data_IF_618254683233
#
_entry.id   IF_618254683233
#
_cell.length_a   1.000
_cell.length_b   1.000
_cell.length_c   1.000
_cell.angle_alpha   90.00
_cell.angle_beta   90.00
_cell.angle_gamma   90.00
#
_symmetry.space_group_name_H-M   'P 1'
#
loop_
_entity.id
_entity.type
_entity.pdbx_description
1 polymer ?
#
# COMPACT_ATOMS: atom_id res chain seq x y z
N UNK A 1 -11.62 20.98 -12.39
CA UNK A 1 -10.62 21.97 -11.30
C UNK A 1 -10.70 21.43 -10.16
N UNK A 2 -9.22 20.58 -9.92
CA UNK A 2 -9.23 20.12 -8.43
C UNK A 2 -8.80 21.34 -7.71
N UNK A 3 -9.11 21.33 -6.37
CA UNK A 3 -8.55 22.11 -5.27
C UNK A 3 -7.55 21.13 -3.95
N UNK A 4 -6.41 22.22 -4.23
CA UNK A 4 -5.66 21.23 -3.49
C UNK A 4 -5.50 22.48 -2.06
N UNK A 5 -5.71 21.91 -0.73
CA UNK A 5 -4.94 22.26 0.73
C UNK A 5 -4.28 21.90 1.47
N UNK A 6 -3.58 22.03 2.12
CA UNK A 6 -2.28 21.79 2.38
C UNK A 6 -3.07 22.63 3.95
N UNK A 7 -2.28 21.70 5.32
CA UNK A 7 -2.16 21.65 6.47
C UNK A 7 -1.19 21.01 7.35
N UNK A 8 -1.52 21.77 8.53
CA UNK A 8 -0.36 20.95 9.56
C UNK A 8 -1.37 19.89 9.94
N UNK A 9 -0.86 18.31 10.33
CA UNK A 9 -1.03 17.40 10.81
C UNK A 9 -0.77 16.54 12.41
N UNK A 10 0.39 17.28 12.68
CA UNK A 10 1.25 16.88 13.73
C UNK A 10 2.29 17.32 13.50
N UNK A 11 3.02 16.56 15.17
CA UNK A 11 4.79 16.66 14.99
C UNK A 11 5.12 15.36 15.25
N UNK A 12 6.01 15.03 14.25
CA UNK A 12 6.88 13.55 14.71
C UNK A 12 8.23 14.01 14.74
N UNK A 13 9.02 13.62 15.76
CA UNK A 13 10.08 14.16 15.61
C UNK A 13 10.70 15.50 15.90
N UNK A 14 10.42 16.42 16.73
CA UNK A 14 10.10 17.40 15.95
C UNK A 14 10.34 18.38 14.68
N UNK A 15 9.52 17.35 14.07
CA UNK A 15 9.18 17.66 12.20
C UNK A 15 7.79 18.20 12.38
N UNK A 16 7.24 18.73 11.39
CA UNK A 16 5.72 18.74 11.11
C UNK A 16 5.15 17.98 10.33
N UNK A 17 4.75 17.14 10.57
CA UNK A 17 3.90 16.34 9.72
C UNK A 17 2.72 17.09 8.70
N UNK A 18 2.76 16.63 7.67
CA UNK A 18 1.73 17.54 6.83
C UNK A 18 0.87 17.08 6.19
N UNK A 19 -0.67 17.33 6.07
CA UNK A 19 -1.56 17.19 5.28
C UNK A 19 -2.24 17.88 3.96
N UNK A 20 -2.75 16.77 2.70
CA UNK A 20 -2.68 17.20 1.74
C UNK A 20 -4.08 17.11 1.41
N UNK A 21 -4.73 17.66 0.58
CA UNK A 21 -6.38 16.95 0.66
C UNK A 21 -6.56 17.73 -1.17
N UNK A 22 -7.12 16.78 -1.44
CA UNK A 22 -7.27 17.44 -2.82
C UNK A 22 -8.80 17.39 -2.52
N UNK A 23 -9.95 18.28 -3.68
CA UNK A 23 -11.13 18.28 -3.78
C UNK A 23 -11.48 18.24 -5.01
N UNK A 24 -12.15 17.78 -5.92
CA UNK A 24 -12.97 17.89 -7.32
C UNK A 24 -14.13 18.73 -7.28
N UNK A 25 -14.46 18.60 -8.31
CA UNK A 25 -16.24 19.42 -8.48
C UNK A 25 -17.10 18.14 -7.84
N UNK A 26 -17.32 16.97 -7.80
CA UNK A 26 -18.18 16.29 -7.50
C UNK A 26 -18.00 16.56 -5.71
N UNK A 27 -17.24 16.62 -5.70
CA UNK A 27 -16.85 16.09 -3.94
C UNK A 27 -16.22 15.35 -3.75
N UNK A 28 -15.72 14.37 -4.86
CA UNK A 28 -14.82 13.53 -4.08
C UNK A 28 -13.32 14.21 -3.50
N UNK A 29 -13.26 13.52 -2.49
CA UNK A 29 -11.64 14.15 -1.45
C UNK A 29 -10.81 12.79 -1.32
N UNK A 30 -9.39 13.51 -2.01
CA UNK A 30 -8.56 12.32 -0.90
C UNK A 30 -8.02 13.33 -0.25
N UNK A 31 -7.22 12.45 0.84
CA UNK A 31 -6.23 13.05 1.59
C UNK A 31 -4.91 12.11 1.91
N UNK A 32 -3.51 12.79 2.04
CA UNK A 32 -2.52 12.34 2.24
C UNK A 32 -1.36 12.99 3.18
N UNK A 33 -1.24 12.02 4.40
CA UNK A 33 -0.05 13.09 4.92
C UNK A 33 1.34 12.56 4.73
N UNK A 34 2.35 13.28 5.18
CA UNK A 34 3.86 13.57 5.01
C UNK A 34 4.19 11.66 5.54
N UNK A 35 4.08 11.82 6.78
CA UNK A 35 4.06 10.14 7.87
C UNK A 35 3.50 9.25 6.99
N UNK A 36 4.61 8.78 6.99
CA UNK A 36 4.98 7.00 5.66
C UNK A 36 4.14 7.17 4.28
N UNK A 37 3.93 8.46 4.04
CA UNK A 37 3.34 9.03 2.57
C UNK A 37 2.39 8.57 2.65
N UNK A 38 1.09 8.62 3.69
CA UNK A 38 0.06 7.68 3.58
C UNK A 38 -1.37 8.37 2.99
N UNK A 39 -2.26 7.94 2.76
CA UNK A 39 -3.08 7.96 2.41
C UNK A 39 -4.62 7.74 3.66
N UNK A 40 -4.78 8.81 4.11
CA UNK A 40 -5.79 9.14 5.12
C UNK A 40 -6.84 9.02 5.07
N UNK A 41 -7.43 9.31 4.29
CA UNK A 41 -9.02 9.51 3.64
C UNK A 41 -9.40 9.64 1.93
N UNK A 42 -10.19 8.79 1.90
CA UNK A 42 -10.63 8.85 0.08
C UNK A 42 -12.19 8.54 0.33
N UNK A 43 -13.32 10.02 0.60
CA UNK A 43 -13.98 10.72 0.41
C UNK A 43 -14.46 10.67 -0.89
N UNK A 44 -15.46 9.54 -1.12
CA UNK A 44 -16.57 9.25 -2.37
C UNK A 44 -17.62 9.46 -2.44
N UNK A 45 -18.41 10.64 -3.35
CA UNK A 45 -19.67 10.68 -3.55
C UNK A 45 -20.81 9.32 -3.59
N UNK A 46 -22.20 9.18 -3.14
CA UNK A 46 -22.84 7.77 -3.44
C UNK A 46 -23.82 8.09 -4.81
N UNK A 47 -24.86 7.45 -4.77
CA UNK A 47 -25.59 7.34 -5.56
C UNK A 47 -26.98 8.67 -5.36
N UNK A 48 -26.86 8.77 -4.15
CA UNK A 48 -27.63 10.14 -3.77
C UNK A 48 -26.74 11.43 -3.32
N UNK A 49 -25.43 11.55 -3.59
CA UNK A 49 -24.36 12.72 -3.31
C UNK A 49 -23.61 12.58 -2.11
N UNK A 50 -24.21 11.86 -0.79
CA UNK A 50 -23.49 11.19 0.20
C UNK A 50 -22.17 10.89 0.26
N UNK A 51 -21.10 11.32 0.95
CA UNK A 51 -19.85 11.37 0.93
C UNK A 51 -19.58 10.38 1.73
N UNK A 52 -18.89 9.47 1.60
CA UNK A 52 -18.43 8.56 2.70
C UNK A 52 -16.87 8.45 2.47
N UNK A 53 -16.34 8.13 3.37
CA UNK A 53 -14.91 7.44 3.47
C UNK A 53 -14.37 6.43 3.10
N UNK A 54 -14.22 5.76 2.46
CA UNK A 54 -13.90 4.45 1.78
C UNK A 54 -12.79 3.73 2.40
N UNK A 55 -11.86 4.28 3.10
CA UNK A 55 -10.86 4.14 3.36
C UNK A 55 -10.62 3.95 5.17
N UNK A 56 -9.67 3.14 5.87
CA UNK A 56 -9.85 3.09 6.79
C UNK A 56 -8.25 3.81 6.95
N UNK A 57 -8.49 4.72 8.38
CA UNK A 57 -7.66 5.49 8.83
C UNK A 57 -7.61 6.26 10.53
N UNK A 58 -6.85 7.08 10.71
CA UNK A 58 -7.04 7.79 11.67
C UNK A 58 -7.29 9.13 11.68
N UNK A 59 -7.88 9.87 12.73
CA UNK A 59 -8.13 11.29 12.29
C UNK A 59 -6.66 12.17 13.12
N UNK A 60 -6.33 11.44 13.85
CA UNK A 60 -5.09 12.17 14.37
C UNK A 60 -3.39 11.59 13.74
N UNK A 61 -2.55 12.17 13.73
CA UNK A 61 -1.14 11.74 13.74
C UNK A 61 -0.69 10.45 15.15
N UNK A 62 -1.06 10.43 16.13
CA UNK A 62 -0.68 9.40 17.12
C UNK A 62 -1.43 8.30 16.81
N UNK A 63 -2.80 8.12 16.17
CA UNK A 63 -3.37 6.67 15.46
C UNK A 63 -2.25 6.37 15.14
N UNK A 64 -1.70 6.66 13.96
CA UNK A 64 -0.72 5.98 12.66
C UNK A 64 0.92 6.03 13.57
N UNK A 65 1.21 6.46 14.59
CA UNK A 65 2.76 6.37 15.20
C UNK A 65 2.46 5.46 16.22
N UNK A 66 1.25 5.00 16.99
CA UNK A 66 1.12 4.41 18.60
C UNK A 66 0.41 3.14 17.84
N UNK A 67 -0.49 3.12 16.40
CA UNK A 67 -1.51 1.66 16.57
C UNK A 67 -0.97 2.14 14.87
N UNK A 68 -0.33 2.06 13.85
CA UNK A 68 -0.47 2.34 12.34
C UNK A 68 -0.55 0.63 11.99
N UNK A 69 -0.12 -0.61 13.12
CA UNK A 69 -0.61 -1.88 12.42
C UNK A 69 -2.10 -2.05 12.38
N UNK A 70 -2.74 -2.65 11.06
CA UNK A 70 -1.73 -2.95 10.16
C UNK A 70 -1.32 -2.48 8.78
N UNK A 71 -0.91 -1.29 8.83
CA UNK A 71 -0.23 -0.69 8.20
C UNK A 71 -0.96 0.53 6.94
N UNK A 72 -2.32 1.08 8.12
CA UNK A 72 -3.35 1.51 7.02
C UNK A 72 -2.70 2.77 5.80
N UNK A 73 -3.21 2.58 5.36
CA UNK A 73 -2.77 3.53 3.60
C UNK A 73 -1.18 3.79 3.72
N UNK A 74 -0.84 3.31 4.55
CA UNK A 74 0.81 3.45 4.32
C UNK A 74 1.44 3.31 2.87
N UNK A 75 2.79 4.15 2.51
CA UNK A 75 3.63 3.30 1.28
C UNK A 75 4.83 2.33 2.23
N UNK A 76 4.47 1.59 1.77
CA UNK A 76 5.34 -0.17 2.65
C UNK A 76 6.87 0.09 1.16
N UNK A 77 7.96 -0.37 2.37
CA UNK A 77 8.89 -0.37 1.33
C UNK A 77 9.92 -1.00 2.16
N UNK A 78 11.18 -0.72 1.99
CA UNK A 78 11.81 -1.06 0.71
C UNK A 78 11.14 -2.06 -0.34
N UNK A 79 10.96 -3.28 0.59
CA UNK A 79 10.42 -4.05 0.01
C UNK A 79 9.33 -4.81 0.69
N UNK A 80 7.74 -4.58 0.35
CA UNK A 80 7.00 -5.31 0.87
C UNK A 80 6.21 -6.14 0.68
N UNK A 81 5.79 -7.08 1.56
CA UNK A 81 5.52 -8.56 1.83
C UNK A 81 6.40 -8.98 2.24
N UNK A 82 7.10 -10.56 2.17
CA UNK A 82 8.39 -11.21 2.99
C UNK A 82 9.39 -11.56 2.21
N UNK A 83 10.18 -11.59 3.13
CA UNK A 83 11.15 -12.06 2.57
C UNK A 83 12.07 -12.99 3.34
N UNK A 84 12.03 -14.42 2.88
CA UNK A 84 12.31 -15.66 3.35
C UNK A 84 13.90 -15.84 4.45
N UNK A 85 13.88 -16.16 5.79
CA UNK A 85 14.89 -15.46 6.46
C UNK A 85 15.70 -14.50 6.54
N UNK A 86 15.04 -13.65 6.41
CA UNK A 86 15.43 -12.18 6.38
C UNK A 86 16.59 -11.97 5.20
N UNK A 87 17.10 -12.34 4.57
CA UNK A 87 18.20 -12.56 3.78
C UNK A 87 17.69 -12.92 2.49
N UNK A 88 18.81 -12.13 1.20
CA UNK A 88 19.16 -12.29 0.26
C UNK A 88 20.32 -12.44 -0.01
N UNK A 89 21.06 -12.68 -1.54
CA UNK A 89 22.14 -12.28 -2.18
C UNK A 89 21.52 -11.56 -3.20
N UNK A 90 22.69 -10.45 -3.66
CA UNK A 90 23.34 -9.85 -4.68
C UNK A 90 24.68 -9.82 -5.10
N UNK A 91 24.81 -10.42 -6.75
CA UNK A 91 26.30 -10.76 -7.20
C UNK A 91 27.05 -11.97 -6.09
N UNK A 92 26.41 -12.53 -5.72
CA UNK A 92 26.78 -13.99 -4.24
C UNK A 92 27.32 -12.89 -3.42
N UNK A 93 27.06 -11.52 -3.18
CA UNK A 93 27.35 -11.10 -1.67
C UNK A 93 25.50 -11.05 -0.88
N UNK A 94 25.74 -11.80 0.28
CA UNK A 94 24.65 -12.10 1.42
C UNK A 94 24.82 -10.55 2.38
N UNK A 95 23.24 -10.13 2.41
CA UNK A 95 22.68 -9.30 2.59
C UNK A 95 21.76 -9.53 3.76
N UNK A 96 21.79 -9.54 5.08
CA UNK A 96 21.00 -9.55 6.12
C UNK A 96 20.16 -8.42 6.69
N UNK A 97 18.72 -8.70 5.97
CA UNK A 97 17.40 -7.98 7.13
C UNK A 97 17.20 -7.99 7.87
N UNK A 98 16.89 -6.93 8.74
CA UNK A 98 15.79 -6.51 9.86
C UNK A 98 14.77 -7.96 9.97
N UNK A 99 14.95 -8.42 11.24
CA UNK A 99 13.71 -9.46 11.22
C UNK A 99 12.54 -9.01 12.35
N UNK A 100 11.38 -8.65 11.52
CA UNK A 100 10.65 -8.08 11.77
C UNK A 100 9.31 -9.41 12.10
N UNK A 101 8.85 -9.94 11.40
CA UNK A 101 7.64 -11.39 11.70
C UNK A 101 8.46 -12.63 11.85
N UNK A 102 7.73 -13.24 12.76
CA UNK A 102 7.78 -14.83 13.48
C UNK A 102 9.69 -14.71 13.88
N UNK A 103 10.23 -13.95 14.13
CA UNK A 103 11.81 -13.93 14.68
C UNK A 103 12.94 -14.52 13.44
N UNK A 104 12.28 -14.93 12.32
CA UNK A 104 12.94 -15.64 11.43
C UNK A 104 12.87 -14.80 9.91
N UNK A 105 11.51 -13.91 9.51
CA UNK A 105 11.54 -13.55 7.94
C UNK A 105 11.40 -11.80 8.46
N UNK A 106 11.37 -11.38 7.19
CA UNK A 106 11.17 -9.86 7.04
C UNK A 106 9.46 -9.37 6.51
N UNK A 107 9.35 -8.81 6.71
CA UNK A 107 8.45 -8.29 6.53
C UNK A 107 8.12 -6.53 6.42
N UNK A 108 7.34 -5.83 4.87
CA UNK A 108 7.08 -4.68 4.72
C UNK A 108 8.60 -3.64 5.38
N UNK A 109 9.70 -4.27 5.22
CA UNK A 109 10.45 -3.36 4.58
C UNK A 109 11.15 -2.97 6.62
N UNK A 110 11.19 -3.40 7.24
CA UNK A 110 11.61 -3.84 8.85
C UNK A 110 10.61 -3.32 9.66
N UNK A 111 11.85 -3.31 10.82
CA UNK A 111 11.34 -2.53 12.08
C UNK A 111 10.59 -0.98 11.74
N UNK A 112 11.47 -0.29 11.10
CA UNK A 112 11.21 1.30 11.11
C UNK A 112 10.92 1.49 9.25
N UNK A 113 9.94 0.40 8.49
CA UNK A 113 9.65 0.64 6.90
C UNK A 113 9.80 2.15 6.87
N UNK A 114 8.87 2.50 5.58
CA UNK A 114 8.75 3.28 4.58
C UNK A 114 7.20 4.43 5.01
N UNK A 115 6.75 3.21 6.00
CA UNK A 115 5.47 3.41 6.46
C UNK A 115 5.60 4.47 8.38
N UNK A 116 7.04 3.89 8.40
CA UNK A 116 6.96 5.30 9.55
C UNK A 116 8.00 5.75 10.09
N UNK A 117 8.03 6.68 8.92
CA UNK A 117 8.77 7.66 8.73
C UNK A 117 8.27 9.22 8.39
N UNK A 118 8.85 10.45 8.89
CA UNK A 118 8.30 11.22 7.77
C UNK A 118 8.77 11.80 6.60
N UNK A 119 8.30 11.92 5.78
CA UNK A 119 8.23 12.23 4.51
C UNK A 119 9.12 13.31 3.86
N UNK A 120 9.79 13.95 3.11
CA UNK A 120 9.88 15.46 2.59
C UNK A 120 8.77 15.76 1.67
N UNK A 121 8.06 16.77 1.38
CA UNK A 121 6.83 16.90 0.64
C UNK A 121 6.96 17.93 -0.33
N UNK A 122 6.90 18.32 -1.24
CA UNK A 122 7.17 19.44 -1.87
C UNK A 122 5.45 19.35 -3.40
N UNK A 123 4.78 20.25 -3.62
CA UNK A 123 3.70 21.03 -4.19
C UNK A 123 4.36 21.55 -5.50
N UNK A 124 3.54 20.83 -6.70
CA UNK A 124 3.61 21.45 -8.04
C UNK A 124 2.10 21.09 -8.27
N UNK A 125 1.40 22.34 -8.93
CA UNK A 125 0.24 22.32 -8.98
C UNK A 125 -1.34 21.63 -8.34
N UNK A 126 -1.47 20.69 -9.13
CA UNK A 126 -2.33 19.46 -7.87
C UNK A 126 -1.06 18.41 -8.08
N UNK A 127 -0.02 18.24 -7.99
CA UNK A 127 0.54 17.19 -7.32
C UNK A 127 1.41 17.64 -6.26
N UNK A 128 1.47 16.40 -5.67
CA UNK A 128 2.18 16.57 -4.33
C UNK A 128 3.40 15.20 -4.72
N UNK A 129 4.79 15.32 -4.07
CA UNK A 129 5.95 14.86 -4.14
C UNK A 129 6.38 14.23 -2.87
N UNK A 130 6.10 13.09 -2.19
CA UNK A 130 6.87 12.71 -0.90
C UNK A 130 8.06 12.49 -1.53
N UNK A 131 9.52 12.86 -0.98
CA UNK A 131 10.50 11.97 -1.07
C UNK A 131 11.37 11.82 0.39
N UNK A 132 11.67 10.66 0.30
CA UNK A 132 12.53 10.18 1.51
C UNK A 132 14.02 9.41 1.07
N UNK A 133 14.84 9.73 1.54
CA UNK A 133 16.19 8.65 1.68
C UNK A 133 16.57 7.98 2.40
N UNK A 134 16.52 6.74 1.56
CA UNK A 134 16.29 5.37 3.16
C UNK A 134 18.03 5.07 2.54
N UNK A 135 19.28 5.67 3.90
CA UNK A 135 20.41 5.26 4.10
C UNK A 135 21.04 3.96 3.33
N UNK A 136 21.82 3.54 3.51
CA UNK A 136 23.15 2.32 2.84
C UNK A 136 23.24 1.74 4.21
N UNK A 137 22.49 0.42 3.94
CA UNK A 137 22.69 -0.58 5.19
C UNK A 137 20.90 0.00 6.49
N UNK A 138 20.48 0.69 5.61
CA UNK A 138 18.95 1.07 6.48
C UNK A 138 18.12 -0.14 6.11
N UNK A 139 17.29 -0.93 7.35
CA UNK A 139 17.22 -2.28 7.49
C UNK A 139 17.50 -3.32 7.03
N UNK A 140 19.11 -3.26 6.50
CA UNK A 140 19.94 -4.13 6.71
C UNK A 140 19.99 -4.08 4.45
N UNK A 141 19.47 -3.30 4.14
CA UNK A 141 19.61 -2.90 2.65
C UNK A 141 20.64 -2.15 1.94
N UNK A 142 20.97 -2.56 0.88
CA UNK A 142 22.32 -1.59 0.41
C UNK A 142 21.98 -0.99 -0.32
N UNK A 143 22.92 0.01 -0.46
CA UNK A 143 23.19 1.48 -1.62
C UNK A 143 21.68 2.81 -0.32
N UNK A 144 21.97 3.67 -0.54
CA UNK A 144 21.43 4.66 -0.51
C UNK A 144 20.53 4.72 -1.76
N UNK A 145 18.89 5.01 -1.09
CA UNK A 145 17.68 4.49 -2.24
C UNK A 145 16.97 6.28 -1.80
N UNK A 146 16.88 7.18 -3.26
CA UNK A 146 16.19 8.05 -2.85
C UNK A 146 14.86 7.59 -3.46
N UNK A 147 13.59 7.62 -2.88
CA UNK A 147 12.16 7.10 -3.30
C UNK A 147 11.48 8.56 -3.41
N UNK A 148 10.57 8.72 -4.13
CA UNK A 148 9.70 9.59 -4.46
C UNK A 148 7.93 8.51 -4.47
N UNK A 149 7.27 9.27 -3.85
CA UNK A 149 5.85 8.93 -3.92
C UNK A 149 5.22 10.44 -4.60
N UNK A 150 4.80 10.07 -5.81
CA UNK A 150 3.92 11.11 -6.41
C UNK A 150 2.59 10.98 -6.58
N UNK A 151 1.55 11.92 -5.72
CA UNK A 151 0.20 11.66 -5.11
C UNK A 151 -0.63 12.75 -6.51
N UNK A 152 -1.50 12.57 -7.45
CA UNK A 152 -2.44 13.60 -7.93
C UNK A 152 -3.34 12.98 -7.83
N UNK A 153 -5.04 14.01 -8.01
CA UNK A 153 -6.08 13.37 -8.26
C UNK A 153 -6.59 14.68 -9.28
N UNK A 154 -7.08 14.14 -10.43
CA UNK A 154 -7.64 14.53 -11.32
C UNK A 154 -9.33 14.74 -11.09
N UNK A 155 -9.37 16.19 -12.53
CA UNK A 155 -10.84 16.27 -12.23
C UNK A 155 -12.37 15.21 -12.32
N UNK A 156 -11.75 14.30 -12.87
CA UNK A 156 -12.58 12.72 -13.74
C UNK A 156 -12.22 11.62 -12.04
N UNK A 157 -12.08 12.54 -11.25
CA UNK A 157 -12.19 11.72 -9.59
C UNK A 157 -11.02 9.95 -9.70
N UNK A 158 -10.05 10.32 -10.21
CA UNK A 158 -8.82 9.39 -10.29
C UNK A 158 -7.86 10.04 -9.07
N UNK A 159 -7.55 9.15 -8.45
CA UNK A 159 -6.38 9.20 -8.02
C UNK A 159 -5.04 8.49 -8.43
N UNK A 160 -3.84 8.80 -8.91
CA UNK A 160 -2.81 8.74 -9.14
C UNK A 160 -1.38 8.85 -8.44
N UNK A 161 -0.90 7.50 -8.21
CA UNK A 161 0.16 7.26 -7.39
C UNK A 161 1.10 6.49 -7.98
N UNK A 162 2.44 7.50 -8.24
CA UNK A 162 3.45 7.01 -9.20
C UNK A 162 4.88 6.80 -7.60
N UNK A 163 5.48 5.61 -7.40
CA UNK A 163 6.65 4.78 -7.35
C UNK A 163 7.60 5.50 -8.28
N UNK A 164 8.64 6.13 -7.83
CA UNK A 164 9.88 6.48 -8.40
C UNK A 164 11.13 6.22 -8.06
N UNK A 165 12.05 5.44 -8.30
CA UNK A 165 13.16 5.31 -6.89
C UNK A 165 14.49 5.15 -7.83
N UNK A 166 15.70 5.57 -7.09
CA UNK A 166 16.82 5.22 -7.59
C UNK A 166 18.07 4.88 -6.72
N UNK A 167 18.33 3.69 -6.66
CA UNK A 167 19.70 3.75 -5.69
C UNK A 167 21.10 3.93 -6.25
N UNK A 168 22.08 4.08 -5.00
CA UNK A 168 23.89 4.11 -5.45
C UNK A 168 24.05 2.86 -5.25
N UNK A 169 23.64 2.10 -5.56
CA UNK A 169 23.94 0.43 -5.39
C UNK A 169 23.01 -0.39 -6.32
N UNK A 170 22.92 -1.67 -6.19
CA UNK A 170 22.33 -3.00 -6.33
C UNK A 170 21.54 -3.23 -5.45
N UNK A 171 20.21 -3.00 -5.56
CA UNK A 171 19.47 -3.47 -4.15
C UNK A 171 17.74 -4.52 -4.61
N UNK A 172 16.96 -4.59 -4.00
CA UNK A 172 16.32 -5.31 -3.95
C UNK A 172 15.06 -4.15 -3.53
N UNK A 173 14.11 -3.75 -4.64
CA UNK A 173 13.02 -2.75 -4.51
C UNK A 173 11.64 -3.71 -4.96
N UNK A 174 10.60 -2.90 -3.69
CA UNK A 174 9.26 -3.45 -4.14
C UNK A 174 8.01 -2.88 -3.55
N UNK A 175 7.89 -1.55 -3.98
CA UNK A 175 6.90 -0.58 -3.34
C UNK A 175 5.26 -0.58 -3.65
N UNK A 176 4.44 -0.72 -2.32
CA UNK A 176 3.10 -0.48 -2.69
C UNK A 176 2.25 0.58 -1.80
N UNK A 177 0.78 0.91 -1.78
CA UNK A 177 0.73 1.45 -0.70
C UNK A 177 -0.52 0.26 -0.54
N UNK A 178 -0.77 0.52 1.18
CA UNK A 178 -1.18 -0.38 2.40
C UNK A 178 -2.91 0.15 2.40
N UNK A 179 -3.57 0.86 1.85
CA UNK A 179 -4.44 1.18 2.12
C UNK A 179 -5.94 0.05 2.20
N UNK A 180 -6.40 0.05 3.38
CA UNK A 180 -7.81 -0.95 3.32
C UNK A 180 -9.46 0.31 3.10
N UNK A 181 -9.83 -1.02 2.07
CA UNK A 181 -11.13 0.00 1.30
C UNK A 181 -12.42 -0.96 1.79
N UNK A 182 -13.36 0.10 2.36
CA UNK A 182 -14.52 -0.48 2.41
C UNK A 182 -15.74 0.36 1.32
N UNK A 183 -16.08 0.16 0.38
CA UNK A 183 -16.90 0.81 -0.18
C UNK A 183 -18.47 0.99 0.16
N UNK A 184 -18.45 0.54 1.27
CA UNK A 184 -20.11 0.92 1.61
C UNK A 184 -19.50 2.10 2.66
N UNK A 185 -18.10 2.76 3.14
CA UNK A 185 -17.85 3.55 4.17
C UNK A 185 -17.26 2.67 5.39
N UNK A 186 -16.15 3.37 5.94
CA UNK A 186 -15.34 2.53 6.97
C UNK A 186 -15.54 2.78 8.26
N UNK A 187 -16.89 2.75 8.36
CA UNK A 187 -17.28 2.96 9.56
C UNK A 187 -18.72 2.15 9.81
N UNK A 188 -19.16 1.42 8.11
CA UNK A 188 -20.22 0.28 7.89
C UNK A 188 -20.05 -1.06 8.09
N UNK A 189 -18.67 -1.27 9.16
CA UNK A 189 -18.22 -2.49 9.78
C UNK A 189 -17.71 -3.56 9.19
N UNK A 190 -17.10 -4.54 9.42
CA UNK A 190 -16.49 -5.45 8.91
C UNK A 190 -17.34 -6.51 7.64
N UNK A 191 -18.70 -6.51 8.24
CA UNK A 191 -19.78 -7.33 7.74
C UNK A 191 -19.96 -7.03 6.01
N UNK A 192 -20.08 -5.94 6.10
CA UNK A 192 -20.57 -5.16 4.90
C UNK A 192 -19.55 -5.34 3.53
N UNK A 193 -18.34 -5.68 4.33
CA UNK A 193 -17.23 -6.25 3.03
C UNK A 193 -17.51 -7.44 2.56
N UNK A 194 -18.00 -8.34 2.77
CA UNK A 194 -18.47 -9.78 2.61
C UNK A 194 -19.81 -9.18 1.27
N UNK A 195 -20.33 -8.49 1.10
CA UNK A 195 -21.28 -7.44 0.23
C UNK A 195 -20.72 -7.41 -1.44
N UNK A 196 -19.30 -7.02 -0.93
CA UNK A 196 -18.52 -6.42 -2.06
C UNK A 196 -18.54 -7.40 -2.97
N UNK A 197 -18.56 -6.92 -4.36
CA UNK A 197 -18.61 -7.66 -5.75
C UNK A 197 -17.02 -7.66 -6.19
N UNK A 198 -16.07 -8.68 -6.09
CA UNK A 198 -14.56 -8.63 -6.41
C UNK A 198 -14.22 -9.21 -7.82
N UNK A 199 -13.18 -8.49 -8.84
CA UNK A 199 -13.12 -9.57 -10.01
C UNK A 199 -11.43 -9.33 -9.85
N UNK A 200 -10.54 -10.24 -10.21
CA UNK A 200 -9.02 -10.13 -10.28
C UNK A 200 -9.06 -10.52 -11.70
N UNK A 201 -8.00 -9.48 -12.57
CA UNK A 201 -8.35 -10.44 -13.95
C UNK A 201 -6.61 -11.05 -13.75
N UNK A 202 -6.55 -12.31 -12.76
CA UNK A 202 -5.26 -13.44 -12.97
C UNK A 202 -5.65 -14.79 -12.44
N UNK A 203 -5.07 -15.40 -13.75
CA UNK A 203 -4.97 -16.85 -13.45
C UNK A 203 -3.87 -17.91 -12.61
N UNK A 204 -3.23 -17.16 -11.73
CA UNK A 204 -2.63 -18.15 -10.61
C UNK A 204 -2.50 -17.35 -9.88
N UNK A 205 -2.01 -18.13 -8.66
CA UNK A 205 -1.83 -17.25 -7.58
C UNK A 205 -0.23 -17.68 -7.21
N UNK A 206 0.24 -17.19 -6.51
CA UNK A 206 1.73 -17.26 -5.89
C UNK A 206 1.62 -18.81 -4.81
N UNK A 207 2.34 -19.98 -4.65
CA UNK A 207 2.37 -20.85 -4.13
C UNK A 207 2.87 -20.23 -2.86
N UNK A 208 2.41 -20.42 -1.36
CA UNK A 208 2.69 -20.16 -0.29
C UNK A 208 3.03 -21.36 0.85
N UNK A 209 3.65 -21.11 1.55
CA UNK A 209 3.82 -21.97 3.01
C UNK A 209 3.09 -21.68 4.08
N UNK A 210 2.20 -22.03 4.84
CA UNK A 210 1.70 -22.01 6.13
C UNK A 210 1.96 -20.47 6.92
N UNK A 211 3.58 -20.14 6.66
CA UNK A 211 3.77 -18.89 7.08
C UNK A 211 3.25 -18.00 6.23
N UNK A 212 3.07 -18.14 5.45
CA UNK A 212 2.34 -17.41 4.16
C UNK A 212 4.04 -16.55 3.35
N UNK A 213 4.67 -17.41 3.41
CA UNK A 213 6.00 -17.34 2.62
C UNK A 213 5.86 -18.02 1.39
N UNK A 214 6.38 -17.06 0.20
CA UNK A 214 6.21 -17.51 -1.50
C UNK A 214 7.21 -19.09 -1.31
N UNK A 215 7.08 -19.75 -2.44
CA UNK A 215 8.21 -21.46 -2.32
C UNK A 215 8.72 -20.83 -3.80
N UNK A 216 8.19 -19.92 -4.57
CA UNK A 216 8.72 -19.67 -5.95
C UNK A 216 8.09 -20.24 -6.96
N UNK A 217 6.79 -21.17 -6.38
CA UNK A 217 5.66 -22.05 -7.15
C UNK A 217 4.11 -20.97 -7.29
N UNK A 218 3.69 -21.44 -8.15
CA UNK A 218 2.52 -20.77 -9.00
C UNK A 218 1.50 -22.16 -9.01
N UNK A 219 0.17 -21.72 -8.82
CA UNK A 219 -0.83 -22.45 -8.12
C UNK A 219 -1.87 -21.86 -9.40
N UNK A 220 -2.64 -22.87 -10.14
CA UNK A 220 -3.79 -22.06 -11.07
C UNK A 220 -5.43 -21.50 -10.34
N UNK A 221 -6.06 -20.89 -10.73
CA UNK A 221 -6.93 -20.40 -9.49
C UNK A 221 -8.46 -21.24 -10.05
N UNK A 222 -8.26 -21.54 -11.32
CA UNK A 222 -9.32 -22.33 -11.92
C UNK A 222 -10.31 -23.67 -11.25
N UNK A 223 -11.15 -22.83 -10.63
CA UNK A 223 -12.02 -24.18 -9.82
C UNK A 223 -11.81 -24.09 -8.52
N UNK A 224 -11.40 -23.37 -8.07
CA UNK A 224 -10.65 -23.19 -6.78
C UNK A 224 -11.32 -21.83 -6.30
N UNK A 225 -11.79 -21.58 -5.18
CA UNK A 225 -11.86 -20.01 -4.18
C UNK A 225 -11.29 -19.06 -4.53
N UNK A 226 -10.00 -18.79 -5.21
CA UNK A 226 -9.06 -17.91 -5.91
C UNK A 226 -9.74 -17.78 -7.27
N UNK A 227 -10.82 -18.15 -8.00
CA UNK A 227 -10.86 -17.79 -9.40
C UNK A 227 -11.94 -16.73 -9.19
N UNK A 228 -11.33 -15.71 -9.37
CA UNK A 228 -12.31 -14.21 -9.22
C UNK A 228 -11.77 -13.70 -10.39
N UNK A 229 -12.08 -14.51 -11.56
CA UNK A 229 -11.61 -13.64 -12.84
C UNK A 229 -13.16 -13.47 -13.64
N UNK A 230 -14.20 -13.65 -13.00
CA UNK A 230 -15.17 -13.76 -13.07
C UNK A 230 -15.96 -12.63 -11.57
N UNK A 231 -16.36 -11.75 -11.49
CA UNK A 231 -17.16 -10.89 -10.68
C UNK A 231 -17.97 -11.79 -9.73
N UNK A 232 -17.25 -12.18 -8.65
CA UNK A 232 -18.50 -12.65 -7.62
C UNK A 232 -18.52 -11.77 -6.02
N UNK A 233 -19.98 -11.89 -5.47
CA UNK A 233 -19.61 -11.65 -3.92
C UNK A 233 -18.59 -12.38 -3.25
N UNK A 234 -17.69 -11.05 -2.24
CA UNK A 234 -16.79 -11.78 -1.89
C UNK A 234 -17.44 -13.08 -0.40
N UNK A 235 -18.81 -12.66 0.27
CA UNK A 235 -18.85 -13.56 1.29
C UNK A 235 -19.70 -15.12 0.30
N UNK A 236 -19.44 -15.28 -1.00
CA UNK A 236 -20.04 -16.53 -1.48
C UNK A 236 -18.63 -16.71 -2.41
N UNK A 237 -17.75 -16.25 -2.37
CA UNK A 237 -16.49 -16.73 -2.22
C UNK A 237 -15.87 -17.44 -1.30
N UNK A 238 -15.97 -16.39 -0.18
CA UNK A 238 -15.81 -17.36 1.16
C UNK A 238 -16.39 -18.41 2.04
N UNK A 239 -17.59 -18.24 1.43
CA UNK A 239 -18.22 -20.11 1.99
C UNK A 239 -17.64 -21.09 1.63
N UNK A 240 -16.69 -21.01 0.25
CA UNK A 240 -15.50 -22.06 -0.09
C UNK A 240 -14.15 -22.27 0.78
N UNK A 241 -14.03 -21.88 2.42
CA UNK A 241 -13.29 -22.05 2.72
C UNK A 241 -13.16 -21.13 3.67
N UNK A 242 -11.57 -21.19 4.98
CA UNK A 242 -11.60 -20.23 5.70
C UNK A 242 -10.18 -20.04 5.26
N UNK A 243 -10.27 -18.58 6.38
CA UNK A 243 -8.74 -17.47 5.48
C UNK A 243 -8.67 -17.78 4.21
N UNK A 244 -8.96 -16.97 3.71
CA UNK A 244 -8.52 -17.59 2.02
C UNK A 244 -8.00 -16.65 1.27
N UNK A 245 -7.64 -15.48 1.61
CA UNK A 245 -6.98 -14.67 0.78
C UNK A 245 -6.16 -13.77 1.95
N UNK A 246 -4.69 -14.34 1.75
CA UNK A 246 -3.46 -13.28 1.98
C UNK A 246 -2.46 -13.63 0.59
N UNK A 247 -2.75 -13.54 -0.79
CA UNK A 247 -2.01 -13.97 -1.39
C UNK A 247 -2.14 -12.95 -2.95
N UNK A 248 -0.71 -13.30 -3.35
CA UNK A 248 -0.50 -12.31 -4.61
C UNK A 248 -0.94 -13.22 -5.80
N UNK A 249 -2.53 -12.63 -6.44
CA UNK A 249 -2.59 -12.74 -7.44
C UNK A 249 -1.48 -12.55 -8.65
N UNK A 250 -1.28 -13.32 -9.61
CA UNK A 250 -0.32 -13.18 -10.68
C UNK A 250 -1.26 -12.59 -11.96
N UNK A 251 -1.32 -11.18 -11.91
CA UNK A 251 -2.18 -10.28 -12.99
C UNK A 251 -1.42 -10.53 -14.14
N UNK A 252 -2.65 -10.87 -14.84
CA UNK A 252 -2.69 -11.15 -16.35
C UNK A 252 -2.29 -9.80 -17.19
N UNK A 253 -1.30 -9.80 -18.49
CA UNK A 253 -0.97 -8.80 -18.83
C UNK A 253 -1.05 -8.65 -20.27
N UNK A 254 -2.34 -8.02 -21.05
CA UNK A 254 -2.87 -8.54 -22.28
C UNK A 254 -2.10 -6.95 -22.96
N UNK A 255 -0.95 -7.43 -23.73
CA UNK A 255 -0.12 -6.59 -24.53
C UNK A 255 0.78 -5.47 -23.63
N UNK A 256 2.14 -5.09 -24.25
CA UNK A 256 2.89 -5.38 -23.86
C UNK A 256 3.12 -5.61 -22.80
N UNK A 257 4.94 -6.42 -23.29
CA UNK A 257 6.08 -7.13 -22.10
C UNK A 257 6.62 -5.45 -21.52
N UNK A 258 6.27 -5.15 -20.30
CA UNK A 258 7.29 -3.87 -19.72
C UNK A 258 8.59 -4.49 -19.96
N UNK A 259 9.65 -3.63 -21.19
CA UNK A 259 10.67 -4.20 -21.24
C UNK A 259 11.66 -3.59 -20.13
#
# INVERSE_FOLDING_TARGET
>A
MVHLLEQDFGTFKNETVKKYTWQTKSGFKVSVISYGANIQSILVPDKVGELNDVVLGFDDLSGYVERNEPYLGATVGRCANRIRGANFQIDGAEYQLAKNVSDHDHLHGGLVGFDKVNWNSVVDGSKVTFSYLSKDGEEGYPGDLLTNVIYDVTDDDVIHVQFIATSTKKTVINLTNHSYFNLAGHDAGAEEIYNHVISINADKITETTPQSIPTGGFVNVGGTPFDLRIPVRLGDAMKQGQNLFDDNFCINTYGNKVS
#
